data_IF_984925847697
#
_entry.id   IF_984925847697
#
_cell.length_a   1.000
_cell.length_b   1.000
_cell.length_c   1.000
_cell.angle_alpha   90.00
_cell.angle_beta   90.00
_cell.angle_gamma   90.00
#
_symmetry.space_group_name_H-M   'P 1'
#
loop_
_entity.id
_entity.type
_entity.pdbx_description
1 polymer ?
#
# COMPACT_ATOMS: atom_id res chain seq x y z
N UNK A 1 20.51 -6.82 27.28
CA UNK A 1 19.16 -7.68 27.50
C UNK A 1 18.82 -8.42 25.85
N UNK A 2 19.13 -9.78 25.71
CA UNK A 2 18.56 -10.42 24.52
C UNK A 2 16.89 -10.21 24.64
N UNK A 3 15.99 -9.46 23.50
CA UNK A 3 14.84 -8.88 23.61
C UNK A 3 14.15 -10.30 23.24
N UNK A 4 13.94 -11.23 24.09
CA UNK A 4 13.34 -12.48 23.46
C UNK A 4 11.63 -11.68 23.04
N UNK A 5 11.53 -12.10 21.60
CA UNK A 5 9.74 -11.89 21.00
C UNK A 5 9.08 -12.66 21.68
N UNK A 6 8.10 -11.87 22.40
CA UNK A 6 6.92 -12.81 23.47
C UNK A 6 6.06 -13.91 22.57
N UNK A 7 5.67 -15.01 23.69
CA UNK A 7 4.72 -15.79 22.79
C UNK A 7 3.87 -15.44 21.54
N UNK A 8 3.44 -14.40 21.98
CA UNK A 8 3.00 -14.17 20.63
C UNK A 8 3.10 -13.65 19.34
N UNK A 9 4.38 -12.67 19.20
CA UNK A 9 5.17 -12.59 18.27
C UNK A 9 5.69 -13.63 17.81
N UNK A 10 5.98 -15.08 18.43
CA UNK A 10 6.85 -15.87 17.96
C UNK A 10 5.69 -16.88 17.38
N UNK A 11 4.24 -17.01 17.96
CA UNK A 11 3.38 -17.47 17.61
C UNK A 11 2.94 -17.11 15.66
N UNK A 12 2.65 -16.01 16.16
CA UNK A 12 2.20 -15.12 14.66
C UNK A 12 3.19 -15.44 13.19
N UNK A 13 4.64 -15.32 13.76
CA UNK A 13 5.27 -15.81 12.93
C UNK A 13 5.42 -17.31 11.90
N UNK A 14 5.12 -18.08 13.44
CA UNK A 14 4.72 -19.28 13.18
C UNK A 14 3.76 -19.41 11.94
N UNK A 15 2.64 -18.83 12.30
CA UNK A 15 1.16 -18.93 11.59
C UNK A 15 1.54 -17.83 10.31
N UNK A 16 2.27 -17.54 10.13
CA UNK A 16 2.64 -16.62 8.96
C UNK A 16 3.50 -17.38 8.25
N UNK A 17 4.39 -18.19 8.55
CA UNK A 17 5.18 -19.28 7.59
C UNK A 17 4.10 -20.50 7.45
N UNK A 18 3.27 -21.04 8.06
CA UNK A 18 2.42 -21.78 7.59
C UNK A 18 0.98 -21.38 7.09
N UNK A 19 1.04 -20.40 6.47
CA UNK A 19 -0.03 -19.22 5.60
C UNK A 19 -1.49 -18.99 6.45
N UNK A 20 -1.19 -19.87 7.75
CA UNK A 20 -2.71 -19.18 8.49
C UNK A 20 -2.68 -18.03 9.13
N UNK A 21 -3.46 -17.10 7.91
CA UNK A 21 -3.31 -15.93 7.84
C UNK A 21 -4.63 -15.23 8.69
N UNK A 22 -5.58 -15.28 9.22
CA UNK A 22 -6.19 -15.12 10.32
C UNK A 22 -5.91 -15.63 11.34
N UNK A 23 -4.73 -16.60 11.84
CA UNK A 23 -4.39 -16.68 13.10
C UNK A 23 -2.98 -15.62 13.17
N UNK A 24 -2.68 -15.77 11.98
CA UNK A 24 -1.19 -14.76 11.97
C UNK A 24 -1.78 -13.48 12.21
N UNK A 25 -3.00 -13.26 11.78
CA UNK A 25 -3.47 -11.67 11.99
C UNK A 25 -3.98 -11.25 13.59
N UNK A 26 -4.47 -12.33 13.98
CA UNK A 26 -5.14 -11.88 15.65
C UNK A 26 -3.44 -12.17 16.52
N UNK A 27 -2.61 -12.71 16.11
CA UNK A 27 -1.85 -13.21 16.93
C UNK A 27 -0.60 -12.10 16.71
N UNK A 28 -0.48 -11.35 15.82
CA UNK A 28 0.50 -9.93 15.70
C UNK A 28 -0.70 -8.85 16.19
N UNK A 29 -1.93 -8.62 16.28
CA UNK A 29 -2.77 -7.76 17.20
C UNK A 29 -2.61 -7.74 18.76
N UNK A 30 -2.57 -8.91 19.09
CA UNK A 30 -2.03 -9.44 20.17
C UNK A 30 -0.58 -8.92 20.76
N UNK A 31 0.42 -9.37 19.40
CA UNK A 31 1.34 -9.26 19.43
C UNK A 31 2.00 -7.47 19.50
N UNK A 32 1.31 -6.80 19.18
CA UNK A 32 1.48 -5.37 19.08
C UNK A 32 0.98 -4.68 20.28
N UNK A 33 0.57 -4.74 21.36
CA UNK A 33 0.08 -4.43 22.95
C UNK A 33 0.97 -5.21 23.49
N UNK A 34 1.44 -6.52 23.39
CA UNK A 34 2.61 -7.08 24.96
C UNK A 34 3.86 -6.41 24.04
N UNK A 35 4.75 -5.87 22.65
CA UNK A 35 5.90 -5.12 22.26
C UNK A 35 5.60 -3.95 22.28
N UNK A 36 4.84 -2.67 21.97
CA UNK A 36 4.52 -2.01 21.68
C UNK A 36 5.80 -0.98 21.03
N UNK A 37 7.00 -1.71 21.75
CA UNK A 37 8.37 -0.78 20.98
C UNK A 37 8.94 -1.97 19.91
N UNK A 38 7.74 -2.39 19.47
CA UNK A 38 8.78 -3.28 18.03
C UNK A 38 8.84 -3.20 17.40
N UNK A 39 8.38 -2.37 16.32
CA UNK A 39 8.29 -1.88 14.59
C UNK A 39 8.33 -3.12 13.88
N UNK A 40 8.95 -4.47 14.05
CA UNK A 40 8.67 -5.34 13.07
C UNK A 40 7.14 -6.25 13.05
N UNK A 41 6.66 -5.79 14.25
CA UNK A 41 5.24 -6.24 14.39
C UNK A 41 4.12 -5.21 13.28
N UNK A 42 3.43 -3.75 13.38
CA UNK A 42 3.44 -3.61 12.71
C UNK A 42 3.64 -3.48 11.10
N UNK A 43 5.01 -3.93 10.91
CA UNK A 43 5.43 -3.46 9.32
C UNK A 43 4.89 -5.16 8.70
N UNK A 44 4.92 -6.48 10.07
CA UNK A 44 4.38 -7.68 9.00
C UNK A 44 3.01 -7.74 9.63
N UNK A 45 1.86 -6.82 10.26
CA UNK A 45 0.87 -6.72 9.81
C UNK A 45 0.31 -6.16 8.79
N UNK A 46 1.27 -4.97 8.83
CA UNK A 46 1.01 -3.77 7.01
C UNK A 46 1.21 -5.12 5.90
N UNK A 47 2.32 -5.34 5.88
CA UNK A 47 2.82 -6.40 4.73
C UNK A 47 2.18 -7.80 4.14
N UNK A 48 1.92 -8.15 5.41
CA UNK A 48 1.91 -9.95 5.30
C UNK A 48 -0.20 -9.76 5.01
N UNK A 49 -1.05 -8.97 6.21
CA UNK A 49 -2.49 -9.34 6.52
C UNK A 49 -2.78 -8.12 5.19
N UNK A 50 -2.53 -7.07 5.82
CA UNK A 50 -3.16 -5.36 5.23
C UNK A 50 -3.11 -5.66 3.53
N UNK A 51 -2.17 -5.82 3.08
CA UNK A 51 -1.39 -5.67 1.52
C UNK A 51 -1.69 -6.84 1.11
N UNK A 52 -0.74 -7.86 1.12
CA UNK A 52 -1.12 -9.15 0.65
C UNK A 52 -2.49 -9.92 1.06
N UNK A 53 -3.02 -10.28 1.64
CA UNK A 53 -4.31 -10.64 2.15
C UNK A 53 -5.43 -9.86 1.91
N UNK A 54 -5.51 -8.92 2.18
CA UNK A 54 -6.86 -8.05 2.55
C UNK A 54 -6.52 -7.20 0.92
N UNK A 55 -5.75 -6.42 0.74
CA UNK A 55 -5.76 -5.55 -0.34
C UNK A 55 -6.11 -4.40 0.11
N UNK A 56 -5.91 -3.98 1.96
CA UNK A 56 -6.89 -3.08 2.62
C UNK A 56 -5.63 -2.10 2.81
N UNK A 57 -5.06 -1.10 1.63
CA UNK A 57 -4.18 0.22 1.94
C UNK A 57 -4.11 0.82 2.52
N UNK A 58 -5.28 1.46 3.22
CA UNK A 58 -4.85 2.14 3.88
C UNK A 58 -4.66 1.64 5.18
N UNK A 59 -5.04 0.80 6.01
CA UNK A 59 -4.41 0.01 6.86
C UNK A 59 -2.81 -0.70 6.80
N UNK A 60 -2.86 -0.55 5.59
CA UNK A 60 -1.67 -1.00 5.13
C UNK A 60 -0.53 0.10 5.60
N UNK A 61 -1.07 1.47 5.18
CA UNK A 61 -0.35 2.61 5.73
C UNK A 61 -0.23 2.88 6.88
N UNK A 62 -1.52 2.62 7.81
CA UNK A 62 -1.65 2.85 8.98
C UNK A 62 -0.45 1.82 10.10
N UNK A 63 -0.21 0.65 9.93
CA UNK A 63 0.81 -0.10 9.98
C UNK A 63 2.04 0.26 9.90
N UNK A 64 2.40 0.49 8.59
CA UNK A 64 3.96 1.35 8.27
C UNK A 64 4.42 2.50 8.92
N UNK A 65 3.13 3.10 8.88
CA UNK A 65 3.28 5.02 9.77
C UNK A 65 3.46 4.34 11.01
N UNK A 66 2.72 3.41 11.80
CA UNK A 66 3.13 3.17 13.03
C UNK A 66 4.66 2.51 13.41
N UNK A 67 4.77 1.58 12.41
CA UNK A 67 6.35 0.86 12.62
C UNK A 67 6.99 2.08 12.56
N UNK A 68 7.30 3.10 11.33
CA UNK A 68 8.20 4.05 11.20
C UNK A 68 7.89 5.04 12.26
N UNK A 69 7.02 5.13 13.18
CA UNK A 69 6.91 5.85 14.29
C UNK A 69 7.79 5.14 15.83
N UNK A 70 7.33 4.03 15.71
CA UNK A 70 8.53 3.46 16.42
C UNK A 70 10.42 3.47 16.80
N UNK A 71 10.61 3.25 15.57
CA UNK A 71 11.96 3.35 15.40
C UNK A 71 11.80 3.20 13.65
N UNK A 72 12.14 4.25 12.69
CA UNK A 72 12.49 3.99 11.54
C UNK A 72 13.81 3.52 10.93
N UNK A 73 15.13 3.10 12.06
CA UNK A 73 16.54 2.82 11.57
C UNK A 73 16.53 1.57 12.43
N UNK A 74 15.69 0.95 12.55
CA UNK A 74 15.88 -0.45 13.37
C UNK A 74 16.02 -1.67 12.56
N UNK A 75 16.81 -2.46 12.60
CA UNK A 75 16.68 -3.35 11.41
C UNK A 75 16.29 -4.63 11.76
N UNK A 76 15.19 -4.97 10.69
CA UNK A 76 14.49 -5.87 10.93
C UNK A 76 14.16 -7.39 10.08
N UNK A 77 13.61 -8.39 10.35
CA UNK A 77 13.81 -9.36 9.37
C UNK A 77 15.11 -10.15 9.07
N UNK A 78 16.33 -10.37 9.72
CA UNK A 78 17.40 -10.34 9.69
C UNK A 78 17.83 -10.81 8.47
N UNK A 79 17.55 -9.61 7.58
CA UNK A 79 17.65 -9.22 6.49
C UNK A 79 18.70 -7.75 6.46
N UNK A 80 19.34 -7.59 7.77
CA UNK A 80 20.00 -5.93 8.12
C UNK A 80 19.47 -4.85 6.97
N UNK A 81 18.35 -4.91 6.40
CA UNK A 81 17.69 -4.06 6.36
C UNK A 81 16.44 -2.80 7.66
N UNK A 82 17.04 -1.74 7.52
CA UNK A 82 16.08 -0.84 8.60
C UNK A 82 14.42 -0.98 8.05
N UNK A 83 13.74 -0.87 8.74
CA UNK A 83 12.23 -0.58 8.44
C UNK A 83 11.85 0.85 7.84
N UNK A 84 12.45 1.49 7.54
CA UNK A 84 12.27 2.59 6.72
C UNK A 84 12.41 1.84 5.23
N UNK A 85 13.53 1.35 5.16
CA UNK A 85 14.53 1.15 3.95
C UNK A 85 12.95 -0.31 3.62
N UNK A 86 12.14 -0.81 4.37
CA UNK A 86 11.30 -2.06 3.97
C UNK A 86 10.03 -1.64 3.69
N UNK A 87 9.62 -0.29 4.44
CA UNK A 87 8.73 0.49 3.94
C UNK A 87 8.77 1.02 2.42
N UNK A 88 9.51 1.59 2.27
CA UNK A 88 9.70 2.34 1.36
C UNK A 88 10.00 1.09 -0.18
N UNK A 89 10.14 0.02 -0.01
CA UNK A 89 10.36 -0.81 -1.04
C UNK A 89 8.69 -1.50 -0.78
N UNK A 90 8.22 -1.90 0.06
CA UNK A 90 6.92 -2.18 0.14
C UNK A 90 5.78 -0.92 -0.50
N UNK A 91 5.49 -0.22 -0.05
CA UNK A 91 5.10 0.98 -1.15
C UNK A 91 5.14 0.96 -2.00
N UNK A 92 6.71 1.22 -2.83
CA UNK A 92 6.87 1.29 -4.42
C UNK A 92 6.70 0.24 -4.77
N UNK A 93 6.86 -0.90 -4.10
CA UNK A 93 6.36 -2.34 -4.66
C UNK A 93 4.90 -2.35 -5.01
N UNK A 94 3.53 -2.22 -4.13
CA UNK A 94 2.36 -2.37 -4.56
C UNK A 94 1.86 -0.76 -4.99
N UNK A 95 2.26 0.20 -4.57
CA UNK A 95 2.15 1.13 -5.85
C UNK A 95 2.55 0.70 -7.56
N UNK A 96 3.57 0.35 -8.09
CA UNK A 96 3.81 0.29 -9.23
C UNK A 96 2.87 -1.24 -9.26
N UNK A 97 2.99 -1.86 -9.16
CA UNK A 97 1.82 -3.20 -9.18
C UNK A 97 0.40 -2.58 -10.09
N UNK A 98 -0.32 -1.81 -8.90
CA UNK A 98 -1.53 -0.75 -9.04
C UNK A 98 -1.22 0.27 -10.11
N UNK A 99 -0.17 1.18 -10.19
CA UNK A 99 0.03 2.14 -11.33
C UNK A 99 0.02 0.78 -12.73
N UNK A 100 0.42 -0.10 -12.87
CA UNK A 100 1.00 -0.53 -14.54
C UNK A 100 -0.71 -0.92 -14.51
N UNK A 101 -1.03 -1.87 -13.43
CA UNK A 101 -2.62 -2.20 -13.87
C UNK A 101 -3.54 -1.19 -14.71
N UNK A 102 -3.08 -0.27 -13.83
CA UNK A 102 -4.22 1.03 -14.02
C UNK A 102 -3.87 1.85 -15.35
N UNK A 103 -2.39 1.71 -15.73
CA UNK A 103 -1.90 1.66 -17.50
C UNK A 103 -2.69 0.93 -18.21
N UNK A 104 -2.57 -0.55 -18.21
CA UNK A 104 -3.40 -1.52 -18.80
C UNK A 104 -4.42 -0.96 -18.49
N UNK A 105 -5.03 -0.84 -17.87
CA UNK A 105 -7.04 -0.48 -17.98
C UNK A 105 -7.52 0.92 -18.62
N UNK A 106 -6.18 1.74 -18.79
CA UNK A 106 -6.38 3.01 -19.55
C UNK A 106 -6.34 2.41 -20.66
N UNK A 107 -5.35 1.85 -21.77
CA UNK A 107 -5.14 1.29 -22.76
C UNK A 107 -6.36 0.60 -23.48
N UNK A 108 -7.00 -0.18 -22.56
CA UNK A 108 -8.07 -1.22 -22.33
C UNK A 108 -9.41 0.11 -22.71
N UNK A 109 -9.48 1.06 -22.39
CA UNK A 109 -10.02 2.28 -22.55
C UNK A 109 -9.95 2.92 -23.86
N UNK A 110 -8.68 2.99 -24.47
CA UNK A 110 -8.63 3.28 -25.28
C UNK A 110 -9.28 2.30 -26.80
N UNK A 111 -8.84 1.31 -26.70
CA UNK A 111 -9.33 0.14 -27.54
C UNK A 111 -11.01 -0.01 -27.36
N UNK A 112 -11.65 0.43 -26.37
CA UNK A 112 -12.96 0.40 -26.15
C UNK A 112 -13.77 0.71 -27.14
N UNK A 113 -15.02 0.01 -27.72
CA UNK A 113 -16.07 0.50 -28.48
C UNK A 113 -16.65 1.32 -27.52
N UNK A 114 -17.78 2.11 -27.83
CA UNK A 114 -17.87 3.80 -27.60
C UNK A 114 -18.85 3.56 -26.62
N UNK A 115 -19.75 2.02 -26.47
CA UNK A 115 -20.81 1.86 -25.52
C UNK A 115 -20.12 1.29 -24.24
N UNK A 116 -18.65 1.01 -24.47
CA UNK A 116 -18.18 0.19 -23.23
C UNK A 116 -16.93 1.64 -22.49
N UNK A 117 -16.62 2.37 -23.08
CA UNK A 117 -15.63 3.54 -22.97
C UNK A 117 -15.84 4.07 -21.73
N UNK A 118 -17.11 4.26 -21.32
CA UNK A 118 -17.02 4.88 -19.88
C UNK A 118 -16.78 4.14 -18.68
N UNK A 119 -17.41 3.07 -18.68
CA UNK A 119 -17.28 1.30 -17.78
C UNK A 119 -15.62 1.44 -17.72
N UNK A 120 -14.85 1.16 -18.95
CA UNK A 120 -13.49 1.11 -18.84
C UNK A 120 -12.88 2.66 -18.58
N UNK A 121 -13.31 3.44 -18.50
CA UNK A 121 -12.49 4.44 -17.89
C UNK A 121 -12.65 4.95 -16.67
N UNK A 122 -13.72 4.61 -16.31
CA UNK A 122 -14.12 4.25 -14.54
C UNK A 122 -13.34 3.96 -13.89
N UNK A 123 -13.03 2.21 -14.63
CA UNK A 123 -11.98 0.76 -13.86
C UNK A 123 -10.78 1.82 -14.03
N UNK A 124 -9.94 2.33 -14.55
CA UNK A 124 -9.02 2.49 -14.59
C UNK A 124 -9.03 4.02 -13.48
N UNK A 125 -9.69 4.89 -13.31
CA UNK A 125 -9.70 5.55 -12.87
C UNK A 125 -9.88 5.38 -11.50
N UNK A 126 -10.52 4.31 -10.65
CA UNK A 126 -10.64 3.25 -9.96
C UNK A 126 -9.18 2.84 -9.24
N UNK A 127 -8.47 2.16 -10.34
CA UNK A 127 -7.59 1.42 -10.11
C UNK A 127 -6.18 2.35 -9.90
N UNK A 128 -6.32 4.20 -10.69
CA UNK A 128 -5.39 4.93 -10.35
C UNK A 128 -5.99 5.71 -9.01
N UNK A 129 -6.87 5.69 -8.54
CA UNK A 129 -7.56 6.58 -7.18
C UNK A 129 -6.33 5.37 -6.06
N UNK A 130 -7.00 4.03 -5.98
CA UNK A 130 -6.23 2.58 -5.21
C UNK A 130 -4.66 2.86 -5.19
N UNK A 131 -4.17 2.96 -6.57
CA UNK A 131 -2.51 3.61 -6.52
C UNK A 131 -2.44 4.71 -5.77
N UNK A 132 -2.64 5.97 -6.00
CA UNK A 132 -2.28 7.09 -5.00
C UNK A 132 -2.56 7.14 -3.73
N UNK A 133 -3.78 6.17 -2.78
CA UNK A 133 -3.81 5.67 -1.94
C UNK A 133 -2.67 5.21 -1.00
N UNK A 134 -1.83 4.37 -2.01
CA UNK A 134 -0.98 3.43 -1.47
C UNK A 134 0.88 4.09 -1.52
N UNK A 135 0.60 5.44 -2.38
CA UNK A 135 2.01 6.03 -2.06
C UNK A 135 1.53 7.49 -3.02
N UNK A 136 1.43 8.24 -1.84
CA UNK A 136 0.67 9.53 -2.49
C UNK A 136 1.75 10.77 -2.61
N UNK A 137 3.09 10.26 -3.12
CA UNK A 137 3.83 11.50 -3.49
C UNK A 137 4.45 11.39 -4.81
N UNK A 138 3.39 10.34 -5.35
CA UNK A 138 3.92 9.97 -7.11
C UNK A 138 3.09 10.99 -8.49
N UNK A 139 4.30 11.66 -8.62
CA UNK A 139 3.53 12.85 -9.12
C UNK A 139 2.50 12.16 -10.89
N UNK A 140 3.05 10.81 -11.01
CA UNK A 140 2.72 10.23 -12.48
C UNK A 140 1.01 9.48 -12.01
N UNK A 141 1.18 9.15 -11.17
CA UNK A 141 -0.26 8.81 -10.70
C UNK A 141 -1.24 10.18 -10.84
N UNK A 142 -1.25 11.19 -9.91
CA UNK A 142 -1.60 12.33 -10.14
C UNK A 142 -2.11 12.95 -11.88
N UNK A 143 -1.32 12.63 -12.68
CA UNK A 143 -0.89 12.72 -13.88
C UNK A 143 -2.03 12.14 -14.65
N UNK A 144 -1.93 10.72 -14.22
CA UNK A 144 -2.65 10.04 -15.15
C UNK A 144 -3.98 9.79 -14.06
N UNK A 145 -4.51 10.51 -13.01
CA UNK A 145 -5.49 10.85 -12.35
C UNK A 145 -6.89 11.58 -13.24
N UNK A 146 -5.51 12.96 -13.14
CA UNK A 146 -5.72 14.04 -14.19
C UNK A 146 -6.44 13.97 -15.39
N UNK A 147 -5.85 13.04 -16.08
CA UNK A 147 -6.33 12.84 -17.91
C UNK A 147 -7.29 12.13 -17.29
N UNK A 148 -7.55 11.17 -17.33
CA UNK A 148 -8.73 10.11 -16.68
C UNK A 148 -9.89 11.06 -16.33
N UNK A 149 -9.91 12.03 -15.60
CA UNK A 149 -11.05 12.46 -14.96
C UNK A 149 -11.35 13.99 -16.06
N UNK A 150 -10.27 14.08 -16.71
CA UNK A 150 -10.45 15.24 -18.00
C UNK A 150 -11.26 14.51 -19.12
N UNK A 151 -10.93 13.67 -19.69
CA UNK A 151 -11.73 12.57 -20.30
C UNK A 151 -13.22 11.66 -19.82
N UNK A 152 -13.51 11.89 -18.77
CA UNK A 152 -14.74 11.30 -17.73
C UNK A 152 -15.51 12.79 -17.92
N UNK A 153 -15.23 14.33 -18.07
CA UNK A 153 -15.76 14.96 -18.14
C UNK A 153 -15.91 16.03 -16.55
N UNK A 154 -14.69 15.12 -15.76
CA UNK A 154 -14.65 15.36 -14.64
C UNK A 154 -13.79 17.03 -14.21
N UNK A 155 -14.18 17.73 -14.84
CA UNK A 155 -12.93 18.98 -14.89
C UNK A 155 -12.47 19.54 -14.24
N UNK A 156 -13.00 19.52 -12.23
CA UNK A 156 -12.76 19.92 -11.18
C UNK A 156 -11.48 19.23 -10.56
N UNK A 157 -12.24 17.85 -10.74
CA UNK A 157 -11.23 16.72 -10.30
C UNK A 157 -10.00 16.60 -11.00
N UNK A 158 -9.60 17.06 -12.73
CA UNK A 158 -8.42 16.96 -13.40
C UNK A 158 -7.90 17.92 -12.43
N UNK A 159 -8.51 19.58 -12.64
CA UNK A 159 -7.53 20.47 -12.30
C UNK A 159 -6.66 20.11 -10.83
N UNK A 160 -7.58 19.89 -9.94
CA UNK A 160 -7.34 19.34 -8.47
C UNK A 160 -5.89 18.50 -8.55
N UNK A 161 -6.18 17.10 -9.60
CA UNK A 161 -4.89 16.37 -9.84
C UNK A 161 -4.00 16.82 -10.34
N UNK A 162 -3.64 17.53 -11.55
CA UNK A 162 -2.92 18.14 -12.23
C UNK A 162 -2.25 19.15 -11.57
N UNK A 163 -2.37 20.20 -10.57
CA UNK A 163 -2.14 21.07 -9.35
C UNK A 163 -1.13 20.00 -8.58
N UNK A 164 -1.85 18.85 -8.01
CA UNK A 164 -1.47 17.69 -7.25
C UNK A 164 0.18 17.12 -7.60
N UNK A 165 0.08 17.04 -8.90
CA UNK A 165 1.07 16.86 -9.87
C UNK A 165 2.33 17.41 -10.21
N UNK A 166 1.75 18.73 -10.44
CA UNK A 166 3.06 19.66 -10.77
C UNK A 166 3.18 19.71 -9.40
N UNK A 167 2.76 20.42 -7.86
CA UNK A 167 3.57 20.23 -7.03
C UNK A 167 4.33 19.18 -6.45
N UNK A 168 4.46 17.85 -7.24
CA UNK A 168 5.29 16.49 -6.61
C UNK A 168 6.48 16.70 -7.71
N UNK A 169 6.43 17.21 -8.89
CA UNK A 169 7.52 17.38 -9.65
C UNK A 169 8.63 18.57 -9.62
#
# INVERSE_FOLDING_TARGET
>A
FVDCASQEYTSAKLYIQQQEWEKAEEFLIKAVDVEPENPEIPYQLGYHIYALQKKDWERMNQSFDKALAIDPNKKILEQGKTVKEFVVMARSQFWAEMYNKGVGEFDEYRAAPMDKKDAALKKAITTFEVSSTIKTDEAQTYFMLSTCNLLAGNTDKSENYILKAVELS
#
